data_IF_687471233591
#
_entry.id   IF_687471233591
#
_cell.length_a   1.000
_cell.length_b   1.000
_cell.length_c   1.000
_cell.angle_alpha   90.00
_cell.angle_beta   90.00
_cell.angle_gamma   90.00
#
_symmetry.space_group_name_H-M   'P 1'
#
loop_
_entity.id
_entity.type
_entity.pdbx_description
1 polymer ?
#
# COMPACT_ATOMS: atom_id res chain seq x y z
N UNK A 1 -0.55 -12.53 5.22
CA UNK A 1 -0.59 -11.68 6.69
C UNK A 1 0.95 -11.88 8.24
N UNK A 2 1.02 -13.40 8.10
CA UNK A 2 1.73 -13.54 9.58
C UNK A 2 3.21 -13.01 9.22
N UNK A 3 4.15 -12.52 7.83
CA UNK A 3 5.01 -12.27 7.33
C UNK A 3 4.84 -10.78 7.62
N UNK A 4 3.62 -10.26 7.42
CA UNK A 4 3.43 -8.76 7.71
C UNK A 4 3.56 -8.44 9.17
N UNK A 5 2.77 -9.47 9.99
CA UNK A 5 2.95 -9.39 11.17
C UNK A 5 4.02 -9.27 12.04
N UNK A 6 5.52 -10.24 11.58
CA UNK A 6 6.44 -10.48 12.08
C UNK A 6 7.33 -9.12 11.97
N UNK A 7 6.94 -8.80 10.63
CA UNK A 7 8.09 -7.15 10.35
C UNK A 7 7.64 -5.95 11.29
N UNK A 8 6.65 -5.99 11.56
CA UNK A 8 5.40 -4.59 11.88
C UNK A 8 5.94 -4.70 13.62
N UNK A 9 5.84 -5.68 14.47
CA UNK A 9 6.04 -6.07 15.48
C UNK A 9 7.39 -6.32 15.82
N UNK A 10 8.17 -6.66 14.83
CA UNK A 10 9.58 -6.81 15.25
C UNK A 10 10.20 -5.22 14.77
N UNK A 11 9.24 -4.25 15.12
CA UNK A 11 9.87 -2.58 14.99
C UNK A 11 10.19 -2.24 13.42
N UNK A 12 9.99 -2.94 12.45
CA UNK A 12 9.99 -1.99 11.00
C UNK A 12 8.39 -1.90 10.50
N UNK A 13 8.35 -1.20 11.11
CA UNK A 13 7.14 -0.39 10.77
C UNK A 13 7.18 0.91 9.83
N UNK A 14 8.01 1.01 8.81
CA UNK A 14 7.57 1.83 7.72
C UNK A 14 7.49 0.59 6.59
N UNK A 15 6.67 1.21 5.50
CA UNK A 15 5.79 0.48 5.01
C UNK A 15 7.21 0.01 3.31
N UNK A 16 8.22 0.64 3.52
CA UNK A 16 9.15 0.54 2.37
C UNK A 16 10.09 -0.35 3.06
N UNK A 17 10.09 -0.99 4.17
CA UNK A 17 10.89 -2.07 4.78
C UNK A 17 10.26 -3.23 4.07
N UNK A 18 9.28 -3.29 3.44
CA UNK A 18 8.83 -5.00 2.79
C UNK A 18 9.24 -4.95 1.61
N UNK A 19 10.53 -3.85 0.92
CA UNK A 19 10.94 -4.34 -0.08
C UNK A 19 12.27 -5.35 0.23
N UNK A 20 12.36 -6.30 -0.90
CA UNK A 20 13.76 -7.30 -0.23
C UNK A 20 14.30 -7.18 -2.07
N UNK A 21 15.73 -7.17 -1.42
CA UNK A 21 16.73 -7.74 -2.31
C UNK A 21 16.94 -9.25 -2.60
N UNK A 22 17.47 -9.82 -3.63
CA UNK A 22 18.06 -10.81 -4.01
C UNK A 22 18.25 -12.16 -2.94
N UNK A 23 19.15 -11.08 -2.41
CA UNK A 23 20.16 -11.88 -1.14
C UNK A 23 18.44 -11.54 0.48
N UNK A 24 17.92 -10.65 0.49
CA UNK A 24 17.24 -10.17 1.57
C UNK A 24 15.86 -11.22 1.44
N UNK A 25 15.54 -11.55 0.68
CA UNK A 25 14.65 -12.58 1.11
C UNK A 25 13.90 -13.41 1.76
N UNK A 26 13.42 -13.72 2.90
CA UNK A 26 13.13 -14.91 4.27
C UNK A 26 12.96 -15.97 3.74
N UNK A 27 13.42 -17.02 3.79
CA UNK A 27 13.63 -18.33 3.42
C UNK A 27 12.17 -19.24 3.31
N UNK A 28 11.44 -18.55 4.29
CA UNK A 28 9.90 -19.03 4.61
C UNK A 28 8.94 -18.33 3.17
N UNK A 29 9.48 -17.22 2.54
CA UNK A 29 8.87 -16.78 1.49
C UNK A 29 9.08 -17.22 -0.22
N UNK A 30 8.69 -18.87 -0.09
CA UNK A 30 9.28 -19.89 -1.05
C UNK A 30 8.56 -19.20 -2.34
N UNK A 31 7.87 -18.50 -2.51
CA UNK A 31 6.91 -18.09 -3.74
C UNK A 31 7.80 -16.67 -4.40
N UNK A 32 8.52 -15.96 -3.48
CA UNK A 32 9.38 -14.82 -3.70
C UNK A 32 10.41 -15.66 -3.73
N UNK A 33 10.72 -16.51 -3.48
CA UNK A 33 12.27 -17.02 -3.58
C UNK A 33 12.36 -17.96 -5.13
N UNK A 34 10.89 -18.37 -5.62
CA UNK A 34 11.46 -19.35 -6.84
C UNK A 34 10.99 -18.05 -8.17
N UNK A 35 10.12 -16.63 -7.67
CA UNK A 35 10.47 -15.26 -8.33
C UNK A 35 11.78 -15.00 -8.26
N UNK A 36 12.04 -15.09 -7.37
CA UNK A 36 13.85 -14.43 -7.70
C UNK A 36 14.80 -15.76 -8.41
N UNK A 37 14.64 -16.76 -8.33
CA UNK A 37 15.44 -18.25 -9.19
C UNK A 37 15.29 -17.97 -10.36
N UNK A 38 13.90 -17.55 -11.30
CA UNK A 38 13.95 -17.35 -12.49
C UNK A 38 14.50 -16.03 -13.01
N UNK A 39 15.35 -15.20 -12.17
CA UNK A 39 15.73 -13.82 -12.99
C UNK A 39 17.12 -14.35 -13.02
N UNK A 40 17.91 -14.00 -14.14
CA UNK A 40 19.60 -14.08 -13.65
C UNK A 40 20.30 -13.79 -12.69
N UNK A 41 21.04 -14.40 -12.19
CA UNK A 41 21.77 -14.70 -11.16
C UNK A 41 22.74 -12.71 -10.81
N UNK A 42 22.94 -12.05 -12.05
CA UNK A 42 23.81 -11.19 -12.28
C UNK A 42 22.79 -9.65 -12.39
N UNK A 43 21.52 -10.09 -12.54
CA UNK A 43 20.57 -9.13 -12.70
C UNK A 43 20.08 -8.48 -11.52
N UNK A 44 20.36 -6.79 -10.98
CA UNK A 44 19.82 -6.59 -9.48
C UNK A 44 18.38 -6.82 -9.91
N UNK A 45 17.85 -7.68 -8.51
CA UNK A 45 16.48 -7.62 -8.39
C UNK A 45 16.08 -7.06 -7.05
N UNK A 46 14.71 -6.47 -7.17
CA UNK A 46 13.85 -6.17 -6.38
C UNK A 46 12.43 -7.20 -6.12
N UNK A 47 12.49 -7.40 -5.31
CA UNK A 47 10.88 -7.96 -4.57
C UNK A 47 10.07 -7.41 -3.69
N UNK A 48 8.62 -7.39 -4.05
CA UNK A 48 8.05 -6.84 -3.02
C UNK A 48 6.41 -7.21 -3.12
N UNK A 49 5.65 -7.73 -2.54
CA UNK A 49 4.25 -7.75 -2.34
C UNK A 49 3.21 -6.85 -3.46
N UNK A 50 2.39 -7.00 -4.02
CA UNK A 50 1.87 -6.24 -5.29
C UNK A 50 0.96 -5.41 -4.43
N UNK A 51 0.56 -5.59 -3.15
CA UNK A 51 -0.54 -4.36 -2.36
C UNK A 51 0.04 -3.75 -1.73
N UNK A 52 1.33 -4.12 -0.74
CA UNK A 52 2.25 -3.41 -0.13
C UNK A 52 3.10 -2.42 -1.52
N UNK A 53 3.08 -2.80 -2.69
CA UNK A 53 3.62 -1.64 -3.76
C UNK A 53 2.51 -0.77 -3.96
N UNK A 54 1.35 -1.44 -4.12
CA UNK A 54 0.38 -0.40 -4.68
C UNK A 54 0.28 0.63 -3.53
N UNK A 55 0.22 0.35 -2.32
CA UNK A 55 -0.33 1.51 -0.86
C UNK A 55 1.35 2.21 -1.45
N UNK A 56 2.38 1.96 -1.52
CA UNK A 56 3.73 3.19 -1.54
C UNK A 56 3.59 3.58 -2.27
N UNK A 57 2.97 3.42 -3.93
CA UNK A 57 2.53 3.99 -4.95
C UNK A 57 2.16 5.09 -4.50
N UNK A 58 0.83 4.88 -3.86
CA UNK A 58 -0.42 5.63 -3.98
C UNK A 58 0.20 6.88 -3.15
N UNK A 59 0.81 6.60 -2.51
CA UNK A 59 1.88 7.68 -1.44
C UNK A 59 2.39 8.42 -2.45
N UNK A 60 2.81 8.55 -3.77
CA UNK A 60 3.12 9.59 -5.11
C UNK A 60 2.03 10.42 -5.30
N UNK A 61 0.54 9.65 -5.15
CA UNK A 61 -0.02 10.84 -5.24
C UNK A 61 0.11 12.51 -4.19
N UNK A 62 0.21 13.42 -4.78
CA UNK A 62 0.31 14.57 -4.28
C UNK A 62 -0.11 14.87 -2.99
N UNK A 63 -1.48 14.37 -3.13
CA UNK A 63 -2.70 14.73 -1.82
C UNK A 63 -2.85 13.77 -1.23
N UNK A 64 -2.11 12.77 -1.30
CA UNK A 64 -2.41 11.39 -0.50
C UNK A 64 -0.75 11.56 0.36
N UNK A 65 0.29 12.36 -0.39
CA UNK A 65 1.16 12.41 0.17
C UNK A 65 1.18 13.67 1.12
N UNK A 66 0.48 14.73 1.04
CA UNK A 66 0.14 16.19 1.67
C UNK A 66 -0.16 15.38 3.09
N UNK A 67 -1.13 14.16 3.46
CA UNK A 67 -1.75 13.68 4.57
C UNK A 67 -0.41 13.36 5.85
N UNK A 68 -0.42 13.84 7.20
CA UNK A 68 0.70 13.61 7.99
C UNK A 68 0.02 12.06 8.43
N UNK A 69 -1.21 12.25 8.68
CA UNK A 69 -2.35 11.07 9.22
C UNK A 69 -3.36 10.75 7.63
N UNK A 70 -3.23 9.07 7.39
CA UNK A 70 -3.87 8.70 6.63
C UNK A 70 -4.46 7.18 6.57
N UNK A 71 -5.46 6.68 6.01
CA UNK A 71 -5.87 5.47 5.85
C UNK A 71 -5.36 5.04 4.19
N UNK A 72 -4.64 4.03 3.86
CA UNK A 72 -4.13 3.85 2.36
C UNK A 72 -4.55 2.65 2.25
N UNK A 73 -5.85 2.35 1.31
CA UNK A 73 -6.45 0.83 1.24
C UNK A 73 -6.29 0.88 -0.55
N UNK A 74 -5.59 -0.65 -0.58
CA UNK A 74 -5.40 -1.32 -1.94
C UNK A 74 -6.93 -2.24 -1.91
N UNK A 75 -8.06 -1.91 -2.95
CA UNK A 75 -9.04 -3.00 -2.85
C UNK A 75 -8.92 -3.35 -4.31
N UNK A 76 -7.84 -4.50 -4.12
CA UNK A 76 -7.43 -5.91 -5.22
C UNK A 76 -8.74 -6.60 -5.52
N UNK A 77 -8.96 -7.83 -6.40
CA UNK A 77 -9.84 -8.53 -7.12
C UNK A 77 -9.60 -9.67 -5.95
N UNK A 78 -8.55 -10.32 -5.51
CA UNK A 78 -8.52 -11.42 -4.65
C UNK A 78 -8.21 -10.54 -3.13
N UNK A 79 -8.01 -9.47 -2.69
CA UNK A 79 -7.54 -9.01 -1.40
C UNK A 79 -7.68 -7.29 -1.02
N UNK A 80 -8.35 -7.02 -0.13
CA UNK A 80 -8.26 -5.32 -0.09
C UNK A 80 -7.13 -5.58 1.51
N UNK A 81 -6.13 -4.51 1.25
CA UNK A 81 -5.15 -4.50 2.10
C UNK A 81 -5.50 -2.73 3.04
N UNK A 82 -5.41 -2.15 4.03
CA UNK A 82 -5.22 -0.99 4.67
C UNK A 82 -4.38 -1.01 5.58
N UNK A 83 -3.12 0.50 5.53
CA UNK A 83 -2.39 0.62 6.33
C UNK A 83 -3.55 1.75 6.79
N UNK A 84 -3.20 2.17 8.35
CA UNK A 84 -3.02 3.14 8.84
C UNK A 84 -1.71 3.73 9.39
N UNK A 85 -1.46 4.93 8.77
CA UNK A 85 -0.25 5.52 8.21
C UNK A 85 -0.06 7.23 8.98
N UNK A 86 1.47 7.16 9.61
CA UNK A 86 2.01 8.76 9.94
C UNK A 86 3.06 8.53 9.25
N UNK A 87 2.70 9.72 7.89
CA UNK A 87 3.78 9.75 7.09
C UNK A 87 4.03 8.20 6.35
N UNK A 88 5.30 7.85 6.10
CA UNK A 88 5.32 6.05 5.90
C UNK A 88 5.09 5.27 7.10
N UNK A 89 4.76 5.44 8.34
CA UNK A 89 4.93 4.76 9.73
C UNK A 89 3.75 3.90 10.12
N UNK A 90 3.36 2.79 9.87
CA UNK A 90 2.48 1.90 10.28
C UNK A 90 2.27 1.92 11.43
N UNK A 91 1.03 2.76 11.66
CA UNK A 91 0.36 2.36 12.80
C UNK A 91 -0.66 1.51 12.95
N UNK A 92 -1.06 0.60 12.07
CA UNK A 92 -1.43 -0.37 11.69
C UNK A 92 -2.15 -0.95 10.63
N UNK A 93 -2.63 -2.06 10.37
CA UNK A 93 -3.18 -2.89 8.99
C UNK A 93 -3.96 -3.69 9.56
N UNK A 94 -4.36 -4.05 8.12
CA UNK A 94 -5.56 -5.20 8.10
C UNK A 94 -5.51 -5.84 6.48
N UNK A 95 -5.47 -7.15 6.56
CA UNK A 95 -5.83 -7.93 5.25
C UNK A 95 -7.11 -8.72 5.14
N UNK A 96 -7.83 -8.70 4.28
CA UNK A 96 -9.40 -9.74 3.92
C UNK A 96 -8.93 -9.94 2.18
N UNK A 97 -10.06 -11.28 2.60
CA UNK A 97 -10.73 -11.27 1.03
C UNK A 97 -11.51 -10.13 0.94
N UNK A 98 -11.38 -9.71 -0.85
CA UNK A 98 -12.31 -8.96 -1.19
C UNK A 98 -13.66 -9.03 -1.32
N UNK A 99 -13.73 -10.46 -1.56
CA UNK A 99 -15.17 -10.77 -2.54
C UNK A 99 -15.81 -11.06 -1.12
N UNK A 100 -15.16 -11.06 0.10
CA UNK A 100 -16.18 -11.31 1.33
C UNK A 100 -16.35 -10.08 2.12
N UNK A 101 -16.14 -8.99 1.51
CA UNK A 101 -16.13 -7.98 2.07
C UNK A 101 -17.64 -6.78 1.23
N UNK A 102 -18.74 -6.74 2.11
CA UNK A 102 -19.22 -5.51 1.56
C UNK A 102 -19.15 -4.14 2.18
N UNK A 103 -19.61 -2.86 1.48
CA UNK A 103 -19.16 -1.61 1.61
C UNK A 103 -19.39 -1.00 3.20
N UNK A 104 -20.13 -1.84 3.67
CA UNK A 104 -20.30 -1.32 5.03
C UNK A 104 -19.75 -2.16 6.14
N UNK A 105 -19.31 -3.58 5.81
CA UNK A 105 -18.22 -4.06 6.93
C UNK A 105 -16.37 -3.64 6.32
N UNK A 106 -16.48 -3.03 5.15
CA UNK A 106 -15.36 -2.50 5.02
C UNK A 106 -14.74 -1.40 5.57
N UNK A 107 -16.04 -0.35 5.66
CA UNK A 107 -16.24 0.89 6.65
C UNK A 107 -15.76 0.98 7.80
N UNK A 108 -16.61 -0.01 8.59
CA UNK A 108 -16.57 -0.46 9.98
C UNK A 108 -15.44 -0.57 10.51
N UNK A 109 -14.48 -1.82 9.47
CA UNK A 109 -12.86 -2.06 9.55
C UNK A 109 -12.44 -0.94 9.57
N UNK A 110 -12.33 -0.26 8.46
CA UNK A 110 -11.14 1.06 8.16
C UNK A 110 -11.47 2.10 9.29
N UNK A 111 -12.44 2.31 10.10
CA UNK A 111 -12.93 2.76 11.02
C UNK A 111 -12.35 2.65 12.47
N UNK A 112 -12.53 1.10 12.73
CA UNK A 112 -12.22 0.80 13.74
C UNK A 112 -10.31 0.13 13.63
N UNK A 113 -9.86 0.03 12.91
CA UNK A 113 -8.51 0.52 12.26
C UNK A 113 -8.00 1.58 13.13
N UNK A 114 -8.29 2.67 12.96
CA UNK A 114 -7.91 3.88 13.01
C UNK A 114 -7.95 4.45 14.58
N UNK A 115 -9.29 3.79 15.04
CA UNK A 115 -9.81 4.02 16.74
C UNK A 115 -9.26 3.21 17.39
N UNK A 116 -8.59 1.66 17.39
CA UNK A 116 -8.20 0.99 17.95
C UNK A 116 -9.18 -0.47 18.72
N UNK A 117 -10.14 -0.49 17.62
CA UNK A 117 -11.21 -1.55 18.05
C UNK A 117 -11.28 -2.68 16.96
N UNK A 118 -10.38 -2.99 15.88
CA UNK A 118 -10.43 -4.12 14.68
C UNK A 118 -9.62 -4.88 15.53
N UNK A 119 -9.89 -6.34 16.07
CA UNK A 119 -9.48 -7.30 16.56
C UNK A 119 -8.92 -8.07 15.60
N UNK A 120 -7.68 -9.13 15.84
CA UNK A 120 -7.17 -9.98 14.56
C UNK A 120 -8.26 -11.15 14.81
N UNK A 121 -8.84 -11.72 15.36
CA UNK A 121 -9.94 -12.95 15.47
C UNK A 121 -10.64 -12.48 14.60
N UNK A 122 -11.81 -11.26 15.00
CA UNK A 122 -12.78 -11.19 13.60
C UNK A 122 -12.43 -10.93 12.52
N UNK A 123 -10.90 -10.31 12.13
CA UNK A 123 -11.04 -10.61 10.91
C UNK A 123 -10.66 -11.58 10.11
N UNK A 124 -10.04 -12.82 10.97
CA UNK A 124 -9.74 -14.11 10.35
C UNK A 124 -10.88 -15.09 10.82
N UNK A 125 -12.16 -14.44 11.59
CA UNK A 125 -13.34 -15.36 11.61
C UNK A 125 -14.21 -14.76 10.24
N UNK A 126 -14.08 -13.86 10.17
CA UNK A 126 -14.56 -13.24 8.33
C UNK A 126 -13.90 -13.54 7.56
N UNK A 127 -13.06 -14.82 7.15
CA UNK A 127 -12.45 -14.91 5.80
C UNK A 127 -11.22 -14.20 5.58
N UNK A 128 -11.38 -13.62 6.60
CA UNK A 128 -9.57 -12.17 6.20
C UNK A 128 -8.52 -13.06 6.59
N UNK A 129 -7.46 -12.50 6.35
CA UNK A 129 -5.55 -12.85 6.99
C UNK A 129 -5.85 -12.43 8.48
N UNK A 130 -5.82 -11.01 8.93
CA UNK A 130 -5.87 -10.62 10.02
C UNK A 130 -6.00 -9.06 10.27
N UNK A 131 -5.86 -8.66 11.18
CA UNK A 131 -5.81 -7.12 11.26
C UNK A 131 -4.28 -6.97 12.94
N UNK A 132 -3.78 -5.63 12.40
CA UNK A 132 -2.52 -5.33 13.51
C UNK A 132 -2.87 -3.89 13.98
N UNK A 133 -2.88 -3.67 14.91
CA UNK A 133 -2.99 -2.26 15.66
C UNK A 133 -1.69 -2.15 16.38
N UNK A 134 -1.12 -1.09 16.26
CA UNK A 134 0.22 -0.34 16.82
C UNK A 134 -0.06 0.44 18.16
N UNK A 135 -0.94 1.63 17.24
CA UNK A 135 -1.33 3.10 17.85
C UNK A 135 -2.42 3.51 17.14
N UNK A 136 -3.29 4.05 17.88
CA UNK A 136 -4.82 4.16 17.36
C UNK A 136 -5.31 4.78 18.71
N UNK A 137 -6.06 5.68 18.32
CA UNK A 137 -7.42 6.46 18.97
C UNK A 137 -7.88 7.91 17.99
N UNK A 138 -7.58 7.91 17.11
CA UNK A 138 -7.97 8.80 16.13
C UNK A 138 -9.09 8.41 14.63
N UNK A 139 -9.84 9.49 14.72
CA UNK A 139 -10.91 9.30 13.20
C UNK A 139 -10.25 8.97 11.89
N UNK A 140 -10.42 8.50 11.15
CA UNK A 140 -10.21 8.65 9.77
C UNK A 140 -10.04 10.38 9.53
N UNK A 141 -8.80 10.72 9.29
CA UNK A 141 -8.72 12.06 8.80
C UNK A 141 -8.54 12.00 7.36
N UNK A 142 -7.99 11.37 6.69
CA UNK A 142 -7.79 11.03 5.34
C UNK A 142 -8.03 9.36 5.03
N UNK A 143 -8.71 9.05 3.46
CA UNK A 143 -8.64 8.16 2.75
C UNK A 143 -8.43 7.87 1.66
N UNK A 144 -7.28 7.34 1.34
CA UNK A 144 -6.75 7.05 0.34
C UNK A 144 -7.13 5.87 -0.32
N UNK A 145 -7.68 5.36 -1.53
CA UNK A 145 -8.34 4.15 -2.17
C UNK A 145 -7.67 4.09 -3.40
N UNK A 146 -7.14 2.71 -3.59
CA UNK A 146 -6.87 2.26 -4.60
C UNK A 146 -7.46 1.07 -5.05
N UNK A 147 -6.90 0.47 -7.21
CA UNK A 147 -7.28 -0.73 -6.84
C UNK A 147 -8.59 -1.50 -7.86
N UNK A 148 -9.02 -2.19 -8.90
CA UNK A 148 -10.05 -2.37 -9.07
C UNK A 148 -11.40 -2.34 -8.61
N UNK A 149 -11.57 -3.05 -7.49
CA UNK A 149 -13.14 -2.58 -7.15
C UNK A 149 -13.03 -1.79 -5.85
N UNK A 150 -12.14 -0.10 -5.85
CA UNK A 150 -12.20 0.72 -5.26
C UNK A 150 -13.93 0.86 -5.28
N UNK A 151 -14.68 0.80 -6.47
CA UNK A 151 -16.20 1.35 -6.49
C UNK A 151 -17.07 1.11 -5.30
N UNK A 152 -16.14 -0.18 -4.09
CA UNK A 152 -17.10 -0.52 -3.91
C UNK A 152 -17.28 0.69 -2.28
N UNK A 153 -16.41 1.62 -2.35
CA UNK A 153 -16.56 2.90 -1.38
C UNK A 153 -16.90 4.14 -2.60
N UNK A 154 -17.48 3.99 -3.24
CA UNK A 154 -18.08 5.64 -3.71
C UNK A 154 -19.02 6.05 -3.41
N UNK A 155 -20.14 5.47 -2.84
CA UNK A 155 -21.13 6.13 -2.32
C UNK A 155 -20.47 6.29 -0.61
N UNK A 156 -19.18 5.89 -0.26
CA UNK A 156 -19.28 5.87 1.53
C UNK A 156 -19.39 7.07 2.34
N UNK A 157 -19.78 7.39 3.18
CA UNK A 157 -19.43 8.35 3.86
C UNK A 157 -17.97 8.47 4.81
N UNK A 158 -17.16 7.92 4.50
CA UNK A 158 -15.80 7.97 4.54
C UNK A 158 -15.41 8.94 3.60
N UNK A 159 -16.38 9.37 2.54
CA UNK A 159 -15.52 10.15 1.36
C UNK A 159 -14.22 10.02 0.92
N UNK A 160 -13.79 8.35 0.19
CA UNK A 160 -12.61 8.56 0.30
C UNK A 160 -11.96 9.10 -1.30
N UNK A 161 -10.99 9.27 -1.60
CA UNK A 161 -9.87 9.95 -2.10
C UNK A 161 -9.09 8.95 -2.96
N UNK A 162 -9.59 8.84 -4.05
CA UNK A 162 -9.56 7.62 -5.43
C UNK A 162 -7.88 8.33 -6.04
N UNK A 163 -6.79 7.65 -5.04
CA UNK A 163 -5.38 8.08 -5.59
C UNK A 163 -5.09 7.79 -7.24
N UNK A 164 -4.28 8.86 -7.76
CA UNK A 164 -4.15 8.41 -9.23
C UNK A 164 -2.92 8.65 -9.30
N UNK A 165 -1.38 7.79 -8.93
CA UNK A 165 -0.17 8.76 -8.83
C UNK A 165 0.40 8.28 -10.38
N UNK A 166 0.66 9.39 -10.57
CA UNK A 166 1.67 9.79 -11.98
C UNK A 166 0.35 9.51 -13.58
N UNK A 167 -1.17 10.53 -12.38
CA UNK A 167 -2.06 9.36 -13.68
C UNK A 167 -2.84 8.67 -13.45
N UNK A 168 -2.44 7.29 -13.37
CA UNK A 168 -3.00 6.40 -13.70
C UNK A 168 -2.90 5.55 -12.29
N UNK A 169 -3.99 5.10 -11.65
CA UNK A 169 -4.22 4.51 -10.59
C UNK A 169 -4.12 2.99 -10.93
N UNK A 170 -4.42 2.29 -12.07
CA UNK A 170 -4.06 0.84 -12.04
C UNK A 170 -2.44 0.41 -12.17
N UNK A 171 -1.39 1.71 -12.16
CA UNK A 171 -0.22 1.05 -12.16
C UNK A 171 0.46 1.83 -11.08
N UNK A 172 -0.24 2.38 -9.97
CA UNK A 172 0.06 2.41 -8.47
C UNK A 172 1.39 1.56 -7.98
N UNK A 173 1.10 0.10 -8.53
CA UNK A 173 1.94 -0.93 -8.03
C UNK A 173 2.89 -1.15 -8.70
N UNK A 174 3.39 -0.45 -10.00
CA UNK A 174 4.25 -0.62 -10.59
C UNK A 174 5.03 0.79 -10.21
N UNK A 175 4.69 2.06 -10.26
CA UNK A 175 4.99 2.95 -9.32
C UNK A 175 5.70 2.68 -7.92
N UNK A 176 4.83 1.96 -7.20
CA UNK A 176 5.44 1.47 -5.79
C UNK A 176 6.72 1.05 -5.83
N UNK A 177 6.90 -0.11 -7.00
CA UNK A 177 8.28 -0.86 -7.21
C UNK A 177 9.15 0.04 -7.68
N UNK A 178 9.27 0.86 -8.05
CA UNK A 178 10.11 1.99 -8.67
C UNK A 178 10.69 3.07 -8.26
N UNK A 179 9.37 3.81 -6.92
CA UNK A 179 9.77 3.84 -5.84
C UNK A 179 10.81 3.35 -4.77
N UNK A 180 10.07 2.41 -4.74
CA UNK A 180 10.92 1.08 -3.45
C UNK A 180 12.45 0.73 -4.13
N UNK A 181 12.67 0.78 -5.49
CA UNK A 181 13.93 0.80 -6.07
C UNK A 181 14.82 1.82 -5.82
N UNK A 182 14.05 3.30 -5.94
CA UNK A 182 14.78 4.45 -5.92
C UNK A 182 15.35 4.54 -4.50
N UNK A 183 14.79 3.99 -3.63
CA UNK A 183 14.98 4.32 -1.97
C UNK A 183 16.14 3.10 -1.92
N UNK A 184 16.20 1.82 -2.52
CA UNK A 184 17.52 0.86 -2.32
C UNK A 184 18.51 0.68 -3.22
N UNK A 185 17.99 0.83 -3.95
CA UNK A 185 19.52 1.27 -5.40
C UNK A 185 20.02 2.77 -5.50
N UNK A 186 21.21 3.42 -4.68
CA UNK A 186 21.59 4.21 -4.50
C UNK A 186 21.95 4.82 -6.15
N UNK A 187 22.75 4.01 -6.91
CA UNK A 187 23.11 4.75 -7.90
C UNK A 187 21.94 4.95 -9.15
N UNK A 188 21.06 4.70 -8.82
CA UNK A 188 19.90 4.66 -9.81
C UNK A 188 18.64 6.07 -8.98
N UNK A 189 19.16 6.15 -8.03
CA UNK A 189 18.13 7.28 -7.12
C UNK A 189 17.43 8.23 -7.93
N UNK A 190 18.44 8.84 -7.58
CA UNK A 190 18.54 10.18 -8.56
C UNK A 190 17.58 10.37 -9.46
N UNK A 191 18.14 9.64 -10.40
CA UNK A 191 17.66 9.52 -12.03
C UNK A 191 16.17 8.72 -12.05
N UNK A 192 15.94 8.35 -11.44
CA UNK A 192 14.56 7.21 -10.91
C UNK A 192 13.29 8.72 -10.37
N UNK A 193 13.46 9.55 -9.33
CA UNK A 193 13.39 10.15 -8.41
C UNK A 193 13.01 11.76 -9.17
N UNK A 194 14.06 11.66 -10.38
CA UNK A 194 13.70 13.05 -11.30
C UNK A 194 12.61 12.58 -12.25
N UNK A 195 12.55 11.20 -13.10
CA UNK A 195 12.03 10.37 -13.41
C UNK A 195 10.18 10.71 -13.44
N UNK A 196 10.09 10.41 -12.06
CA UNK A 196 8.94 10.15 -11.07
C UNK A 196 8.19 11.41 -10.95
N UNK A 197 9.40 12.42 -10.93
CA UNK A 197 8.61 14.01 -10.49
C UNK A 197 8.33 14.72 -11.88
N UNK A 198 8.78 14.45 -13.01
CA UNK A 198 8.67 14.95 -14.53
C UNK A 198 7.15 14.30 -14.95
N UNK A 199 6.69 13.46 -14.08
CA UNK A 199 5.04 13.03 -14.68
C UNK A 199 4.29 13.80 -14.10
N UNK A 200 4.51 14.43 -12.85
CA UNK A 200 3.42 14.77 -12.09
C UNK A 200 2.95 16.42 -12.76
N UNK A 201 4.42 16.97 -13.31
CA UNK A 201 4.30 18.45 -13.87
C UNK A 201 3.35 17.95 -15.47
N UNK A 202 3.69 17.35 -16.29
CA UNK A 202 3.61 17.31 -17.81
C UNK A 202 1.78 16.81 -17.85
N UNK A 203 0.80 16.42 -16.84
CA UNK A 203 -0.18 16.23 -16.53
C UNK A 203 -1.07 17.40 -16.01
N UNK A 204 -0.68 18.72 -15.92
CA UNK A 204 -1.59 19.60 -15.69
C UNK A 204 -1.39 20.77 -17.00
N UNK A 205 -0.48 20.29 -17.96
CA UNK A 205 -0.59 21.37 -19.29
C UNK A 205 -1.30 20.76 -20.55
N UNK A 206 -2.50 19.84 -20.02
CA UNK A 206 -2.95 18.80 -20.93
C UNK A 206 -4.82 19.54 -20.93
N UNK A 207 -5.60 20.84 -20.96
CA UNK A 207 -6.34 21.07 -20.62
C UNK A 207 -7.54 22.05 -20.46
N UNK A 208 -6.72 23.29 -21.09
CA UNK A 208 -7.06 24.59 -21.21
C UNK A 208 -6.67 25.00 -22.98
N UNK A 209 -8.09 24.56 -23.62
CA UNK A 209 -8.34 25.24 -24.56
C UNK A 209 -9.59 24.85 -24.81
N UNK A 210 -10.75 25.97 -25.34
CA UNK A 210 -12.21 26.12 -25.30
C UNK A 210 -12.94 25.04 -25.99
#
# INVERSE_FOLDING_TARGET
FDHLRRQVTGGKRDVRAFCYLRHEVPDYMTRMLAVAQTAGPDVPLLLMDTAEASVIGAMDDPHVAAQHCKVVANLGNEHTLAFHLHGSTIQGLFEHHTHTLGAGKLESYLRRLTRGGLEDEEVWMGQGHGAIILEAGEEIGFLSVTGPLRGMLEASPLNPYFATPHGDMMLAGCFGLVRALAERCEPWREEILRALRASDGAMWDLGHHN
#
